data_IF_334605963763
#
_entry.id   IF_334605963763
#
_cell.length_a   1.000
_cell.length_b   1.000
_cell.length_c   1.000
_cell.angle_alpha   90.00
_cell.angle_beta   90.00
_cell.angle_gamma   90.00
#
_symmetry.space_group_name_H-M   'P 1'
#
loop_
_entity.id
_entity.type
_entity.pdbx_description
1 polymer ?
#
# COMPACT_ATOMS: atom_id res chain seq x y z
N UNK A 1 7.18 5.63 -18.67
CA UNK A 1 5.71 5.53 -18.07
C UNK A 1 5.27 7.16 -17.79
N UNK A 2 4.25 7.67 -17.96
CA UNK A 2 3.64 8.56 -17.89
C UNK A 2 2.83 8.50 -16.50
N UNK A 3 2.55 9.25 -15.43
CA UNK A 3 1.94 9.18 -14.41
C UNK A 3 1.29 10.24 -14.13
N UNK A 4 -0.16 10.54 -14.21
CA UNK A 4 -0.74 11.88 -13.94
C UNK A 4 -1.48 11.41 -12.25
N UNK A 5 -0.81 12.50 -11.72
CA UNK A 5 -1.64 12.62 -10.03
C UNK A 5 -3.23 14.45 -10.50
N UNK A 6 -4.32 13.67 -10.37
CA UNK A 6 -5.37 14.63 -10.60
C UNK A 6 -4.81 15.52 -9.38
N UNK A 7 -5.51 17.12 -9.21
CA UNK A 7 -5.15 18.09 -8.72
C UNK A 7 -5.81 18.01 -7.03
N UNK A 8 -7.30 17.07 -7.28
CA UNK A 8 -7.66 16.77 -6.27
C UNK A 8 -7.51 15.65 -5.17
N UNK A 9 -6.49 14.86 -5.89
CA UNK A 9 -5.49 13.71 -5.35
C UNK A 9 -4.44 14.25 -4.57
N UNK A 10 -3.70 15.50 -6.13
CA UNK A 10 -2.31 16.20 -4.85
C UNK A 10 -2.84 17.03 -3.27
N UNK A 11 -3.37 17.38 -3.55
CA UNK A 11 -4.07 18.37 -2.52
C UNK A 11 -4.51 17.11 -1.21
N UNK A 12 -5.09 16.49 -1.53
CA UNK A 12 -5.25 14.78 -0.58
C UNK A 12 -3.95 14.55 -0.13
N UNK A 13 -2.87 13.91 -1.16
CA UNK A 13 -1.72 13.13 -1.16
C UNK A 13 -1.05 14.34 0.02
N UNK A 14 -1.09 15.81 0.12
CA UNK A 14 -0.32 16.61 0.67
C UNK A 14 -0.33 16.86 2.39
N UNK A 15 -1.79 16.98 2.43
CA UNK A 15 -2.46 16.69 3.64
C UNK A 15 -2.01 15.30 4.30
N UNK A 16 -1.91 14.29 3.93
CA UNK A 16 -1.66 13.17 4.23
C UNK A 16 -0.29 13.38 4.77
N UNK A 17 0.53 13.96 4.33
CA UNK A 17 2.23 14.60 4.41
C UNK A 17 3.34 13.90 3.46
N UNK A 18 2.22 13.36 2.11
CA UNK A 18 3.28 12.11 1.00
C UNK A 18 3.49 13.25 -0.15
N UNK A 19 4.67 13.18 -0.62
CA UNK A 19 5.04 13.75 -1.66
C UNK A 19 4.42 13.15 -2.83
N UNK A 20 4.52 13.94 -3.59
CA UNK A 20 4.55 13.82 -5.45
C UNK A 20 6.03 12.83 -6.11
N UNK A 21 7.24 13.21 -5.31
CA UNK A 21 8.00 12.53 -5.66
C UNK A 21 8.09 10.56 -5.09
N UNK A 22 7.47 10.88 -3.52
CA UNK A 22 7.64 9.76 -2.96
C UNK A 22 6.29 8.42 -3.50
N UNK A 23 5.45 8.96 -4.41
CA UNK A 23 3.97 8.45 -4.85
C UNK A 23 4.71 8.39 -6.46
N UNK A 24 5.19 8.96 -7.32
CA UNK A 24 6.35 8.79 -8.31
C UNK A 24 7.15 7.23 -8.31
N UNK A 25 7.67 7.45 -7.26
CA UNK A 25 9.07 5.96 -6.63
C UNK A 25 8.34 5.06 -6.56
N UNK A 26 7.24 4.67 -5.97
CA UNK A 26 6.37 4.09 -5.81
C UNK A 26 6.18 3.07 -6.51
N UNK A 27 5.21 3.68 -7.44
CA UNK A 27 4.51 3.45 -8.89
C UNK A 27 5.96 2.85 -10.03
N UNK A 28 6.88 3.37 -10.26
CA UNK A 28 7.97 3.03 -10.89
C UNK A 28 8.59 2.04 -10.51
N UNK A 29 8.90 2.01 -9.00
CA UNK A 29 9.39 0.80 -8.28
C UNK A 29 8.77 -0.67 -8.25
N UNK A 30 7.66 -0.47 -8.47
CA UNK A 30 6.03 -1.53 -8.69
C UNK A 30 5.91 -2.36 -9.69
N UNK A 31 6.17 -0.98 -10.87
CA UNK A 31 6.29 -1.65 -12.34
C UNK A 31 7.94 -2.02 -12.69
N UNK A 32 9.08 -2.03 -12.03
CA UNK A 32 9.90 -2.61 -12.72
C UNK A 32 10.20 -3.64 -11.85
N UNK A 33 9.52 -4.17 -10.36
CA UNK A 33 9.10 -5.23 -9.48
C UNK A 33 8.33 -5.98 -9.59
N UNK A 34 7.02 -5.85 -9.83
CA UNK A 34 5.66 -6.25 -10.22
C UNK A 34 5.11 -6.24 -8.34
N UNK A 35 6.19 -5.99 -7.67
CA UNK A 35 5.79 -5.73 -6.15
C UNK A 35 4.33 -4.99 -6.37
N UNK A 36 3.28 -5.44 -6.26
CA UNK A 36 2.09 -5.28 -6.71
C UNK A 36 1.10 -5.75 -6.46
N UNK A 37 -0.12 -5.39 -6.10
CA UNK A 37 -1.94 -6.23 -6.47
C UNK A 37 -2.43 -5.40 -7.37
N UNK A 38 -3.19 -6.03 -8.12
CA UNK A 38 -3.87 -6.02 -8.89
C UNK A 38 -5.52 -6.40 -9.08
N UNK A 39 -6.23 -5.88 -9.55
CA UNK A 39 -7.50 -5.92 -10.08
C UNK A 39 -8.08 -5.44 -11.02
N UNK A 40 -8.52 -5.77 -12.07
CA UNK A 40 -8.85 -5.26 -13.62
C UNK A 40 -7.69 -4.21 -14.05
N UNK A 41 -7.76 -3.03 -14.04
CA UNK A 41 -7.03 -1.68 -14.18
C UNK A 41 -6.39 -1.46 -12.91
N UNK A 42 -7.03 -1.52 -11.49
CA UNK A 42 -6.48 -0.89 -10.71
C UNK A 42 -5.41 -1.31 -10.10
N UNK A 43 -4.38 -0.79 -9.35
CA UNK A 43 -3.29 -1.18 -8.86
C UNK A 43 -2.91 -0.86 -7.49
N UNK A 44 -2.77 -1.28 -6.72
CA UNK A 44 -1.63 -1.30 -5.23
C UNK A 44 -0.70 -1.41 -5.17
N UNK A 45 0.38 -0.53 -5.24
CA UNK A 45 1.46 -0.39 -4.61
C UNK A 45 2.02 -0.25 -3.98
N UNK A 46 3.32 -0.54 -3.06
CA UNK A 46 3.56 0.00 -2.04
C UNK A 46 5.29 0.16 -1.99
N UNK A 47 5.83 0.77 -1.46
CA UNK A 47 7.04 0.57 -0.98
C UNK A 47 7.64 1.68 0.54
N UNK A 48 8.80 1.21 1.00
CA UNK A 48 9.32 1.90 2.21
C UNK A 48 9.90 2.99 2.27
N UNK A 49 9.54 3.85 2.84
CA UNK A 49 10.19 5.29 2.45
C UNK A 49 10.20 6.18 3.64
N UNK A 50 11.46 6.10 4.48
CA UNK A 50 12.44 6.02 5.71
C UNK A 50 11.48 5.34 6.40
N UNK A 51 10.33 6.30 7.72
CA UNK A 51 10.05 5.20 8.69
C UNK A 51 8.43 4.79 8.29
N UNK A 52 8.00 5.22 7.06
CA UNK A 52 6.44 4.67 6.90
C UNK A 52 6.73 4.17 5.53
N UNK A 53 6.14 2.97 5.43
CA UNK A 53 5.43 2.37 3.81
C UNK A 53 3.92 3.06 3.42
N UNK A 54 4.77 3.47 2.37
CA UNK A 54 3.76 4.36 1.58
C UNK A 54 3.33 3.51 0.43
N UNK A 55 1.64 3.74 0.17
CA UNK A 55 1.01 2.70 -0.47
C UNK A 55 0.34 3.94 -1.55
N UNK A 56 0.13 3.32 -3.22
CA UNK A 56 -0.34 4.49 -4.16
C UNK A 56 -1.25 3.23 -4.64
N UNK A 57 -2.82 3.80 -4.68
CA UNK A 57 -3.71 3.14 -5.86
C UNK A 57 -3.96 4.16 -6.85
N UNK A 58 -3.97 3.56 -7.90
CA UNK A 58 -3.74 3.87 -9.47
C UNK A 58 -4.37 2.34 -10.69
N UNK A 59 -4.91 3.49 -11.81
CA UNK A 59 -5.39 3.00 -12.43
C UNK A 59 -4.11 2.62 -13.50
N UNK A 60 -3.91 1.61 -14.35
CA UNK A 60 -2.99 1.24 -15.52
C UNK A 60 -3.78 1.34 -16.63
N UNK A 61 -3.77 2.41 -17.55
CA UNK A 61 -4.03 2.31 -18.91
C UNK A 61 -2.61 1.32 -19.91
N UNK A 62 -2.63 0.62 -20.16
CA UNK A 62 -1.77 0.16 -21.53
C UNK A 62 -1.72 0.68 -22.90
N UNK A 63 -1.75 2.15 -22.66
CA UNK A 63 -1.76 2.80 -24.54
C UNK A 63 -1.12 1.81 -25.25
N UNK A 64 -0.80 2.29 -26.77
CA UNK A 64 -0.27 1.63 -27.91
C UNK A 64 0.86 2.03 -27.99
N UNK A 65 1.35 3.32 -27.27
CA UNK A 65 2.72 3.66 -27.17
C UNK A 65 3.54 3.51 -25.88
N UNK A 66 2.81 3.96 -24.80
CA UNK A 66 3.03 4.32 -23.45
C UNK A 66 2.25 3.52 -22.42
N UNK A 67 2.96 3.21 -21.78
CA UNK A 67 1.91 3.17 -20.01
C UNK A 67 1.56 4.15 -19.08
N UNK A 68 -0.01 4.80 -19.20
CA UNK A 68 -0.32 5.66 -18.25
C UNK A 68 -0.81 5.36 -16.97
N UNK A 69 -0.43 5.79 -16.31
CA UNK A 69 -1.00 5.76 -14.57
C UNK A 69 -1.82 7.04 -14.38
N UNK A 70 -2.55 6.85 -14.21
CA UNK A 70 -3.68 7.37 -13.12
C UNK A 70 -3.84 7.42 -11.98
N UNK A 71 -3.08 8.43 -10.79
CA UNK A 71 -3.63 8.06 -9.31
C UNK A 71 -4.68 8.52 -8.78
N UNK A 72 -5.55 7.80 -7.71
CA UNK A 72 -6.50 7.85 -7.11
C UNK A 72 -6.37 8.51 -5.94
N UNK A 73 -5.55 7.21 -5.45
CA UNK A 73 -5.34 7.84 -3.83
C UNK A 73 -3.34 7.31 -2.76
N UNK A 74 -2.81 8.01 -2.45
CA UNK A 74 -1.90 6.96 -1.95
C UNK A 74 -2.16 7.58 -0.19
N UNK A 75 -1.18 7.00 0.45
CA UNK A 75 -1.58 6.63 2.13
C UNK A 75 -0.39 5.82 2.56
N UNK A 76 -0.17 6.12 3.78
CA UNK A 76 0.76 5.60 4.65
C UNK A 76 0.80 5.28 6.15
N UNK A 77 1.53 4.23 6.56
CA UNK A 77 1.38 3.68 7.71
C UNK A 77 2.93 3.86 8.35
N UNK A 78 3.35 3.92 9.62
CA UNK A 78 4.83 3.46 10.33
C UNK A 78 5.03 2.59 10.90
N UNK A 79 3.43 1.45 10.92
CA UNK A 79 3.77 0.13 11.79
C UNK A 79 4.65 -0.45 10.81
N UNK A 80 5.92 -1.28 11.09
CA UNK A 80 6.47 -2.32 10.67
C UNK A 80 5.82 -3.79 10.31
N UNK A 81 5.80 -3.69 9.20
CA UNK A 81 4.60 -5.41 8.42
C UNK A 81 5.55 -6.45 8.57
N UNK A 82 4.97 -7.44 9.47
CA UNK A 82 6.27 -9.10 9.38
C UNK A 82 5.21 -9.97 9.28
N UNK A 83 5.61 -10.80 9.71
CA UNK A 83 4.98 -12.12 8.63
C UNK A 83 3.44 -12.37 8.69
N UNK A 84 3.17 -13.18 8.00
CA UNK A 84 1.41 -13.63 7.34
C UNK A 84 0.88 -14.19 8.68
N UNK A 85 -0.16 -13.89 9.64
CA UNK A 85 -0.26 -14.91 10.69
C UNK A 85 -1.47 -15.79 10.19
N UNK A 86 -2.46 -15.72 9.09
CA UNK A 86 -3.38 -16.33 8.41
C UNK A 86 -3.50 -15.53 7.31
N UNK A 87 -4.59 -16.42 6.04
CA UNK A 87 -4.90 -15.87 4.90
C UNK A 87 -6.58 -16.75 4.79
N UNK A 88 -7.36 -15.81 5.13
CA UNK A 88 -8.82 -16.22 5.34
C UNK A 88 -9.69 -16.82 3.55
N UNK A 89 -9.96 -15.46 3.19
CA UNK A 89 -10.98 -15.38 2.34
C UNK A 89 -9.85 -15.09 1.54
N UNK A 90 -11.08 -15.38 -0.08
CA UNK A 90 -10.41 -14.74 -1.41
C UNK A 90 -10.57 -13.52 -1.36
N UNK A 91 -9.55 -12.39 -1.85
CA UNK A 91 -9.33 -11.07 -2.36
C UNK A 91 -9.89 -11.05 -3.79
N UNK A 92 -10.44 -9.98 -4.77
CA UNK A 92 -10.48 -9.71 -5.78
C UNK A 92 -9.09 -9.03 -6.29
N UNK A 93 -7.85 -8.92 -5.59
CA UNK A 93 -6.47 -8.76 -5.96
C UNK A 93 -5.95 -10.01 -6.72
N UNK A 94 -5.01 -10.01 -7.95
CA UNK A 94 -4.20 -10.85 -7.51
C UNK A 94 -2.61 -10.26 -7.55
N UNK A 95 -1.73 -11.44 -7.06
CA UNK A 95 -0.15 -10.44 -6.59
C UNK A 95 0.31 -10.56 -8.17
N UNK A 96 0.57 -9.29 -8.97
CA UNK A 96 1.58 -9.57 -9.97
C UNK A 96 3.31 -9.99 -10.25
N UNK A 97 3.75 -10.17 -8.63
CA UNK A 97 4.77 -10.61 -8.79
C UNK A 97 4.72 -12.25 -9.37
N UNK A 98 3.81 -13.17 -8.58
CA UNK A 98 3.76 -14.82 -8.58
C UNK A 98 2.80 -14.87 -9.45
N UNK A 99 1.73 -14.22 -9.75
CA UNK A 99 0.26 -14.27 -10.67
C UNK A 99 -0.56 -14.85 -9.63
N UNK A 100 -0.78 -15.21 -8.32
CA UNK A 100 -1.70 -16.19 -7.64
C UNK A 100 -2.57 -14.81 -7.28
N UNK A 101 -3.77 -15.59 -7.27
CA UNK A 101 -5.08 -14.76 -5.81
C UNK A 101 -4.10 -14.30 -4.73
N UNK A 102 -4.74 -13.06 -4.54
CA UNK A 102 -4.23 -12.44 -3.27
C UNK A 102 -5.19 -12.84 -1.99
N UNK A 103 -5.26 -12.94 -0.49
CA UNK A 103 -6.15 -13.06 -0.16
C UNK A 103 -6.02 -12.27 1.42
N UNK A 104 -7.59 -11.97 1.62
CA UNK A 104 -8.33 -11.46 3.00
C UNK A 104 -7.04 -12.11 4.17
N UNK A 105 -6.60 -11.42 4.62
CA UNK A 105 -5.78 -12.16 6.24
C UNK A 105 -5.24 -11.25 7.27
N UNK A 106 -4.57 -11.69 7.91
CA UNK A 106 -3.92 -11.20 9.24
C UNK A 106 -2.27 -10.85 9.05
N UNK A 107 -1.80 -9.72 9.49
CA UNK A 107 -0.23 -9.57 9.36
C UNK A 107 0.13 -9.72 10.80
N UNK A 108 1.34 -10.01 11.05
CA UNK A 108 2.04 -9.01 12.06
C UNK A 108 2.57 -7.24 12.10
N UNK A 109 1.91 -6.69 12.82
CA UNK A 109 2.14 -5.24 12.63
C UNK A 109 2.59 -4.78 13.98
N UNK A 110 4.17 -4.07 13.66
CA UNK A 110 4.80 -3.25 15.30
C UNK A 110 5.21 -1.89 14.92
N UNK A 111 4.92 -1.47 16.25
CA UNK A 111 5.29 -0.21 16.59
C UNK A 111 5.90 0.12 17.27
N UNK A 112 6.81 0.46 18.02
CA UNK A 112 7.21 0.76 19.43
C UNK A 112 6.88 -0.38 19.76
N UNK A 113 7.84 -1.63 19.66
CA UNK A 113 8.11 -2.90 20.01
C UNK A 113 7.13 -3.62 20.33
N UNK A 114 6.03 -3.15 20.17
CA UNK A 114 4.13 -3.84 20.38
C UNK A 114 4.35 -4.46 18.92
N UNK A 115 3.82 -5.28 19.18
CA UNK A 115 3.50 -5.73 18.38
C UNK A 115 1.79 -6.48 18.47
N UNK A 116 1.07 -6.00 16.86
CA UNK A 116 -0.30 -6.48 17.41
C UNK A 116 -0.90 -7.29 15.41
N UNK A 117 -1.76 -7.95 15.58
CA UNK A 117 -2.56 -8.45 14.41
C UNK A 117 -3.09 -8.12 13.84
N UNK A 118 -3.20 -7.06 12.62
CA UNK A 118 -3.97 -6.48 11.77
C UNK A 118 -4.31 -7.04 10.47
N UNK A 119 -5.59 -6.47 9.84
CA UNK A 119 -5.93 -6.83 8.82
C UNK A 119 -5.19 -6.58 7.48
N UNK A 120 -5.15 -7.53 6.39
CA UNK A 120 -4.09 -7.34 5.52
C UNK A 120 -4.63 -7.87 4.20
N UNK A 121 -4.33 -7.39 2.63
CA UNK A 121 -4.41 -8.04 1.82
C UNK A 121 -3.11 -9.14 1.34
N UNK A 122 -2.87 -10.20 1.28
CA UNK A 122 -1.87 -10.90 1.63
C UNK A 122 -1.46 -11.95 0.58
N UNK A 123 -0.28 -12.22 0.05
CA UNK A 123 0.02 -13.27 -1.04
C UNK A 123 0.74 -13.88 0.31
N UNK A 124 0.32 -15.07 -0.10
CA UNK A 124 1.44 -16.58 0.34
C UNK A 124 2.33 -17.00 -0.14
N UNK A 125 2.17 -16.77 -1.16
CA UNK A 125 3.16 -17.41 -2.20
C UNK A 125 4.94 -16.56 -1.92
N UNK A 126 4.30 -15.18 -2.02
CA UNK A 126 5.53 -14.31 -1.83
C UNK A 126 5.61 -13.60 -1.06
N UNK A 127 5.15 -14.22 0.38
CA UNK A 127 5.06 -13.91 1.63
C UNK A 127 5.47 -11.90 1.91
N UNK A 128 4.10 -11.69 1.25
CA UNK A 128 3.63 -9.99 1.59
C UNK A 128 2.58 -9.63 1.25
N UNK A 129 2.53 -8.61 1.73
CA UNK A 129 1.03 -7.78 2.32
C UNK A 129 0.93 -6.37 1.90
N UNK A 130 -0.16 -6.12 2.13
CA UNK A 130 -0.93 -4.81 1.78
C UNK A 130 -1.81 -4.25 2.95
N UNK A 131 -1.85 -3.22 3.28
CA UNK A 131 -2.68 -2.48 3.96
C UNK A 131 -3.93 -1.54 3.37
N UNK A 132 -4.65 -2.18 3.66
CA UNK A 132 -6.06 -0.68 2.60
C UNK A 132 -5.86 0.90 3.04
N UNK A 133 -6.10 1.72 2.48
CA UNK A 133 -6.34 2.47 2.93
C UNK A 133 -7.26 3.16 4.22
N UNK A 134 -8.47 2.62 4.08
CA UNK A 134 -9.41 2.87 5.26
C UNK A 134 -8.51 2.48 7.14
N UNK A 135 -7.64 1.22 6.17
CA UNK A 135 -7.12 0.63 7.61
C UNK A 135 -5.76 2.10 7.95
N UNK A 136 -5.28 1.87 6.92
CA UNK A 136 -3.59 3.16 7.24
C UNK A 136 -4.10 4.96 8.00
N UNK A 137 -5.04 5.00 7.09
CA UNK A 137 -5.74 6.27 7.54
C UNK A 137 -6.59 6.63 8.86
N UNK A 138 -6.84 5.34 9.33
CA UNK A 138 -7.91 5.46 10.85
C UNK A 138 -7.53 4.35 11.34
N UNK A 139 -7.68 3.35 10.83
CA UNK A 139 -7.39 2.50 12.75
C UNK A 139 -5.75 2.32 12.63
N UNK A 140 -4.83 2.51 12.15
CA UNK A 140 -3.65 2.52 11.99
C UNK A 140 -2.76 3.72 12.74
N UNK A 141 -3.62 4.79 12.36
CA UNK A 141 -3.32 6.22 12.64
C UNK A 141 -3.58 6.40 13.77
N UNK A 142 -4.88 6.07 14.73
CA UNK A 142 -5.45 6.17 15.67
C UNK A 142 -4.27 5.23 16.79
N UNK A 143 -4.15 3.63 16.42
CA UNK A 143 -2.92 3.24 16.78
C UNK A 143 -1.86 4.29 17.32
N UNK A 144 -0.66 4.55 15.82
CA UNK A 144 0.37 5.19 16.14
C UNK A 144 0.14 6.82 17.13
N UNK A 145 -0.87 7.31 17.27
CA UNK A 145 -0.88 8.21 18.21
C UNK A 145 -1.46 7.86 19.35
N UNK A 146 -1.90 6.96 19.74
CA UNK A 146 -2.36 6.22 20.82
C UNK A 146 -0.61 6.10 21.75
N UNK A 147 0.04 4.86 20.59
CA UNK A 147 1.66 5.16 21.52
C UNK A 147 2.28 5.82 21.29
N UNK A 148 2.42 6.83 20.10
CA UNK A 148 3.26 8.72 20.59
C UNK A 148 2.44 8.97 22.17
N UNK A 149 1.50 9.04 22.33
CA UNK A 149 0.83 9.70 23.59
C UNK A 149 1.50 8.57 24.88
N UNK A 150 1.31 7.88 24.89
CA UNK A 150 2.09 6.91 26.17
C UNK A 150 3.37 7.14 26.16
N UNK A 151 3.96 7.73 25.55
CA UNK A 151 5.58 7.39 25.65
C UNK A 151 5.77 9.27 26.14
N UNK A 152 4.57 10.26 25.83
CA UNK A 152 4.81 11.46 26.51
C UNK A 152 4.24 11.42 27.68
#
# INVERSE_FOLDING_TARGET
MEIKIPNEVMELIGKRGIKEADVKDVIETAESSNKKIVMGNRNIAKKIIGQATVYVDYELEKGLVRKHATVKSAYSHRLMLGEIVNATDKSDWVCAHCNEPALYGHVAMTYMQVTRNGPAVVCPKCKDSWVEEYLATKTLAAVEGLFEKKRA
#
